data_IF_546681850291
#
_entry.id   IF_546681850291
#
_cell.length_a   1.000
_cell.length_b   1.000
_cell.length_c   1.000
_cell.angle_alpha   90.00
_cell.angle_beta   90.00
_cell.angle_gamma   90.00
#
_symmetry.space_group_name_H-M   'P 1'
#
loop_
_entity.id
_entity.type
_entity.pdbx_description
1 polymer ?
#
# COMPACT_ATOMS: atom_id res chain seq x y z
N UNK A 1 57.00 -2.98 40.39
CA UNK A 1 55.63 -3.45 40.26
C UNK A 1 54.84 -2.89 39.83
N UNK A 2 53.94 -3.74 38.39
CA UNK A 2 53.52 -3.42 37.42
C UNK A 2 52.16 -3.45 37.74
N UNK A 3 50.59 -2.57 37.62
CA UNK A 3 49.85 -3.94 38.32
C UNK A 3 49.24 -4.06 36.97
N UNK A 4 48.41 -5.31 36.79
CA UNK A 4 48.07 -6.02 35.56
C UNK A 4 46.76 -5.26 34.90
N UNK A 5 46.46 -5.60 33.90
CA UNK A 5 45.37 -4.75 33.22
C UNK A 5 44.43 -5.67 33.36
N UNK A 6 43.03 -5.18 34.08
CA UNK A 6 41.57 -6.06 33.83
C UNK A 6 41.49 -6.02 32.85
N UNK A 7 40.94 -7.53 32.63
CA UNK A 7 40.01 -7.94 31.02
C UNK A 7 38.87 -6.79 31.43
N UNK A 8 38.56 -6.01 29.66
CA UNK A 8 37.05 -5.92 29.64
C UNK A 8 36.15 -6.75 29.55
N UNK A 9 35.46 -6.87 30.18
CA UNK A 9 33.73 -7.37 30.25
C UNK A 9 33.23 -7.27 28.29
N UNK A 10 33.08 -8.13 27.53
CA UNK A 10 32.42 -7.72 26.30
C UNK A 10 30.79 -7.21 26.67
N UNK A 11 30.43 -6.28 26.33
CA UNK A 11 29.21 -5.51 26.54
C UNK A 11 28.24 -6.83 25.48
N UNK A 12 27.64 -7.56 25.68
CA UNK A 12 26.85 -8.58 25.41
C UNK A 12 25.89 -7.79 24.30
N UNK A 13 25.52 -7.59 23.05
CA UNK A 13 24.61 -6.68 22.19
C UNK A 13 23.17 -7.10 22.86
N UNK A 14 22.37 -5.77 23.47
CA UNK A 14 21.19 -5.94 24.04
C UNK A 14 20.15 -6.76 22.31
N UNK A 15 19.25 -7.66 22.75
CA UNK A 15 18.77 -8.46 21.84
C UNK A 15 18.14 -7.39 21.08
N UNK A 16 18.11 -7.76 19.66
CA UNK A 16 17.15 -6.36 18.47
C UNK A 16 16.44 -6.91 18.71
N UNK A 17 15.22 -5.75 18.99
CA UNK A 17 14.09 -5.87 19.37
C UNK A 17 13.70 -6.17 17.86
N UNK A 18 13.00 -7.25 17.28
CA UNK A 18 12.10 -7.00 15.92
C UNK A 18 11.49 -6.07 15.48
N UNK A 19 12.13 -4.93 14.52
CA UNK A 19 10.93 -3.69 14.27
C UNK A 19 9.72 -4.05 13.67
N UNK A 20 8.64 -3.53 13.98
CA UNK A 20 6.84 -3.80 13.66
C UNK A 20 7.00 -2.98 12.53
N UNK A 21 8.80 -3.29 11.18
CA UNK A 21 7.87 -2.15 9.86
C UNK A 21 9.39 -3.52 9.28
N UNK A 22 9.18 -3.27 8.00
CA UNK A 22 10.05 -3.66 7.03
C UNK A 22 11.40 -2.84 6.91
N UNK A 23 12.61 -3.39 7.15
CA UNK A 23 13.77 -2.39 7.09
C UNK A 23 14.09 -1.81 4.91
N UNK A 24 14.46 -1.06 5.00
CA UNK A 24 14.77 -0.58 3.70
C UNK A 24 15.14 -1.11 2.58
N UNK A 25 15.99 -2.40 3.18
CA UNK A 25 17.01 -3.44 2.52
C UNK A 25 15.41 -4.90 1.93
N UNK A 26 14.21 -5.22 2.80
CA UNK A 26 13.59 -5.44 2.82
C UNK A 26 12.73 -5.31 1.92
N UNK A 27 12.34 -3.52 2.13
CA UNK A 27 11.84 -2.85 1.07
C UNK A 27 12.25 -2.72 -0.47
N UNK A 28 13.30 -2.56 -0.88
CA UNK A 28 14.28 -2.72 -1.73
C UNK A 28 13.73 -3.49 -2.72
N UNK A 29 14.00 -5.02 -1.87
CA UNK A 29 13.85 -6.17 -2.59
C UNK A 29 12.05 -6.10 -3.40
N UNK A 30 11.07 -5.33 -2.90
CA UNK A 30 9.76 -5.47 -3.16
C UNK A 30 9.11 -4.48 -3.74
N UNK A 31 8.35 -4.45 -4.12
CA UNK A 31 7.06 -2.98 -5.05
C UNK A 31 6.39 -3.25 -3.48
N UNK A 32 6.67 -2.48 -2.61
CA UNK A 32 5.56 -1.84 -2.29
C UNK A 32 4.66 -0.46 -1.90
N UNK A 33 5.26 0.19 -2.08
CA UNK A 33 4.13 1.16 -3.15
C UNK A 33 3.98 1.80 -4.49
N UNK A 34 3.35 2.96 -5.04
CA UNK A 34 3.81 3.61 -5.91
C UNK A 34 5.38 3.73 -6.59
N UNK A 35 5.52 3.33 -7.58
CA UNK A 35 6.77 3.43 -8.53
C UNK A 35 8.06 3.04 -7.71
N UNK A 36 7.62 1.66 -6.73
CA UNK A 36 8.72 1.21 -6.23
C UNK A 36 8.99 1.43 -4.59
N UNK A 37 9.90 0.86 -3.91
CA UNK A 37 10.48 1.49 -3.05
C UNK A 37 10.77 2.83 -2.48
N UNK A 38 11.54 3.33 -3.45
CA UNK A 38 12.38 5.00 -3.52
C UNK A 38 11.64 5.52 -4.61
N UNK A 39 10.29 5.39 -4.78
CA UNK A 39 9.49 5.65 -5.56
C UNK A 39 9.91 6.26 -6.56
N UNK A 40 11.32 5.98 -7.35
CA UNK A 40 11.98 6.62 -8.62
C UNK A 40 11.21 5.84 -10.10
N UNK A 41 10.45 4.59 -9.43
CA UNK A 41 9.93 3.72 -10.54
C UNK A 41 11.34 2.87 -11.19
N UNK A 42 12.04 2.67 -10.91
CA UNK A 42 13.26 1.67 -10.86
C UNK A 42 13.14 -0.05 -10.38
N UNK A 43 13.12 -1.07 -10.93
CA UNK A 43 13.12 -2.38 -10.47
C UNK A 43 14.01 -2.60 -10.49
N UNK A 44 15.09 -3.35 -9.58
CA UNK A 44 16.23 -4.03 -9.58
C UNK A 44 16.29 -5.26 -10.28
N UNK A 45 14.97 -5.95 -10.32
CA UNK A 45 14.74 -6.50 -11.17
C UNK A 45 15.57 -7.20 -12.92
N UNK A 46 16.54 -7.94 -12.74
CA UNK A 46 17.04 -7.79 -14.35
C UNK A 46 16.54 -8.86 -15.50
N UNK A 47 15.50 -9.88 -14.35
CA UNK A 47 14.38 -10.81 -14.85
C UNK A 47 13.03 -10.28 -15.87
N UNK A 48 12.73 -8.86 -15.91
CA UNK A 48 11.49 -8.23 -16.75
C UNK A 48 11.68 -8.72 -17.92
N UNK A 49 10.57 -9.72 -18.17
CA UNK A 49 10.27 -9.48 -19.78
C UNK A 49 10.27 -8.40 -20.81
N UNK A 50 11.48 -8.54 -22.03
CA UNK A 50 11.05 -7.57 -22.79
C UNK A 50 10.14 -7.64 -23.76
N UNK A 51 9.76 -8.22 -24.03
CA UNK A 51 8.67 -8.26 -25.13
C UNK A 51 7.33 -9.25 -24.34
N UNK A 52 6.03 -8.73 -24.61
CA UNK A 52 5.24 -9.49 -24.32
C UNK A 52 3.67 -9.07 -25.34
N UNK A 53 3.00 -10.20 -25.40
CA UNK A 53 1.81 -9.73 -26.16
C UNK A 53 0.72 -10.19 -24.96
N UNK A 54 -0.41 -9.74 -24.24
CA UNK A 54 -1.11 -9.83 -23.49
C UNK A 54 -2.65 -10.24 -24.45
N UNK A 55 -2.87 -10.09 -25.56
CA UNK A 55 -3.77 -10.81 -26.59
C UNK A 55 -3.40 -12.42 -27.09
N UNK A 56 -2.05 -12.77 -27.41
CA UNK A 56 -1.88 -14.46 -27.44
C UNK A 56 -1.48 -14.72 -25.92
N UNK A 57 -1.32 -13.99 -25.03
CA UNK A 57 -0.90 -14.90 -23.74
C UNK A 57 0.17 -14.55 -23.45
N UNK A 58 1.51 -14.22 -24.53
CA UNK A 58 2.83 -14.52 -25.02
C UNK A 58 3.51 -13.58 -23.55
N UNK A 59 4.45 -13.76 -22.82
CA UNK A 59 4.68 -13.29 -21.42
C UNK A 59 3.81 -12.74 -20.42
N UNK A 60 2.41 -13.28 -20.32
CA UNK A 60 1.51 -13.42 -19.46
C UNK A 60 1.54 -14.39 -18.94
N UNK A 61 1.53 -14.31 -17.29
CA UNK A 61 1.71 -15.33 -16.57
C UNK A 61 0.35 -15.77 -15.79
N UNK A 62 -0.33 -14.71 -15.89
CA UNK A 62 -1.86 -14.84 -15.64
C UNK A 62 -2.88 -13.64 -16.05
N UNK A 63 -4.34 -13.87 -15.46
CA UNK A 63 -4.96 -12.45 -15.60
C UNK A 63 -5.97 -13.17 -14.28
N UNK A 64 -6.72 -12.15 -13.98
CA UNK A 64 -7.45 -12.04 -12.92
C UNK A 64 -8.82 -11.27 -12.84
N UNK A 65 -9.83 -11.56 -12.52
CA UNK A 65 -10.96 -10.39 -12.71
C UNK A 65 -10.54 -9.34 -11.39
N UNK A 66 -11.01 -8.10 -11.73
CA UNK A 66 -11.47 -7.36 -10.06
C UNK A 66 -12.53 -6.80 -10.65
N UNK A 67 -13.18 -7.02 -9.50
CA UNK A 67 -14.95 -6.58 -9.07
C UNK A 67 -15.22 -5.39 -8.76
N UNK A 68 -14.06 -4.36 -8.83
CA UNK A 68 -14.36 -2.62 -8.69
C UNK A 68 -13.51 -2.18 -9.04
N UNK A 69 -13.51 -0.90 -9.97
CA UNK A 69 -12.96 -0.02 -10.74
C UNK A 69 -11.83 0.41 -9.68
N UNK A 70 -10.74 0.91 -10.04
CA UNK A 70 -9.70 1.76 -9.83
C UNK A 70 -8.54 2.00 -10.70
N UNK A 71 -7.97 3.23 -10.70
CA UNK A 71 -6.81 3.57 -11.33
C UNK A 71 -5.41 3.70 -10.82
N UNK A 72 -5.15 2.85 -9.41
CA UNK A 72 -4.13 2.54 -8.61
C UNK A 72 -3.47 1.72 -9.20
N UNK A 73 -2.49 1.78 -8.97
CA UNK A 73 -0.99 0.30 -9.39
C UNK A 73 -1.10 -0.42 -8.15
N UNK A 74 -0.83 -1.53 -9.01
CA UNK A 74 -0.97 -2.81 -7.63
C UNK A 74 0.96 -2.64 -7.15
N UNK A 75 0.71 -3.17 -5.72
CA UNK A 75 1.97 -3.43 -4.84
C UNK A 75 1.60 -5.09 -4.76
N UNK A 76 3.45 -5.11 -4.67
CA UNK A 76 3.91 -6.07 -4.21
C UNK A 76 4.47 -7.14 -3.44
N UNK A 77 4.17 -7.68 -2.22
CA UNK A 77 5.64 -7.96 -1.42
C UNK A 77 5.02 -9.69 -1.27
N UNK A 78 6.17 -10.12 -1.25
CA UNK A 78 6.47 -11.64 -1.68
C UNK A 78 5.41 -12.49 -2.64
N UNK A 79 4.77 -13.31 -2.10
CA UNK A 79 3.24 -13.76 -2.99
C UNK A 79 2.17 -13.09 -3.04
N UNK A 80 2.05 -11.99 -2.37
CA UNK A 80 1.25 -11.58 -2.25
C UNK A 80 1.18 -9.72 -3.67
N UNK A 81 0.10 -9.88 -3.92
CA UNK A 81 -0.34 -8.64 -5.10
C UNK A 81 -1.31 -7.56 -4.06
N UNK A 82 -1.39 -6.38 -3.91
CA UNK A 82 -1.90 -5.79 -3.21
C UNK A 82 -2.85 -4.67 -4.26
N UNK A 83 -4.19 -4.36 -4.34
CA UNK A 83 -4.79 -3.74 -5.15
C UNK A 83 -6.53 -3.02 -4.49
N UNK A 84 -6.88 -1.77 -4.88
CA UNK A 84 -8.20 -1.22 -3.98
C UNK A 84 -8.67 -0.93 -5.55
N UNK A 85 -10.54 -0.87 -5.35
CA UNK A 85 -10.89 -0.50 -6.07
C UNK A 85 -12.55 -0.22 -5.56
N UNK A 86 -13.27 0.51 -5.71
CA UNK A 86 -14.21 0.86 -5.44
C UNK A 86 -15.40 2.31 -6.63
N UNK A 87 -16.25 2.36 -5.74
CA UNK A 87 -16.96 3.43 -6.36
C UNK A 87 -17.78 4.10 -5.75
N UNK A 88 -18.92 5.14 -5.58
CA UNK A 88 -19.65 5.45 -4.52
C UNK A 88 -20.09 4.90 -3.34
N UNK A 89 -20.51 3.56 -3.43
CA UNK A 89 -21.45 2.83 -2.84
C UNK A 89 -20.38 1.83 -2.29
N UNK A 90 -19.23 1.27 -2.55
CA UNK A 90 -18.23 0.10 -2.96
C UNK A 90 -16.94 0.91 -2.34
N UNK A 91 -16.19 0.26 -1.36
CA UNK A 91 -14.70 0.30 -1.26
C UNK A 91 -14.32 -1.14 -1.26
N UNK A 92 -13.58 -1.43 -1.69
CA UNK A 92 -12.98 -2.84 -1.62
C UNK A 92 -11.50 -2.84 -1.93
N UNK A 93 -10.50 -3.72 -0.93
CA UNK A 93 -9.48 -4.17 -0.95
C UNK A 93 -8.82 -5.65 -1.41
N UNK A 94 -8.34 -5.85 -2.19
CA UNK A 94 -8.36 -7.09 -3.18
C UNK A 94 -6.34 -7.50 -2.42
N UNK A 95 -6.72 -8.80 -2.28
CA UNK A 95 -5.08 -9.46 -2.55
C UNK A 95 -5.00 -11.05 -3.00
N UNK A 96 -4.24 -10.55 -4.60
CA UNK A 96 -3.75 -11.86 -4.87
C UNK A 96 -2.62 -12.58 -4.98
N UNK A 97 -2.48 -13.72 -5.01
CA UNK A 97 -1.53 -14.53 -5.30
C UNK A 97 -0.77 -14.23 -6.21
N UNK A 98 0.94 -13.79 -5.97
CA UNK A 98 1.33 -13.04 -7.41
C UNK A 98 2.05 -14.08 -8.39
N UNK A 99 2.04 -15.74 -7.76
CA UNK A 99 2.28 -16.05 -8.82
C UNK A 99 1.33 -17.05 -9.71
N UNK A 100 0.50 -17.51 -9.03
CA UNK A 100 -0.65 -18.30 -9.20
C UNK A 100 -2.13 -17.39 -10.49
N UNK A 101 -2.39 -15.77 -9.70
CA UNK A 101 -3.39 -15.18 -9.49
C UNK A 101 -4.31 -15.53 -9.05
N UNK A 102 -4.47 -16.12 -8.34
CA UNK A 102 -5.59 -16.69 -7.48
C UNK A 102 -5.75 -15.12 -6.56
N UNK A 103 -7.43 -15.04 -6.12
CA UNK A 103 -8.14 -14.64 -5.10
C UNK A 103 -7.71 -14.79 -3.81
N UNK A 104 -6.67 -14.30 -3.14
CA UNK A 104 -6.29 -14.77 -1.91
C UNK A 104 -7.71 -14.25 -0.58
N UNK A 105 -7.81 -12.96 -0.79
CA UNK A 105 -9.00 -12.60 -0.02
C UNK A 105 -9.58 -10.99 -1.05
N UNK A 106 -10.52 -11.04 -0.44
CA UNK A 106 -11.69 -9.30 -0.55
C UNK A 106 -12.19 -9.34 0.02
N UNK A 107 -11.97 -7.72 0.65
CA UNK A 107 -12.01 -7.17 1.84
C UNK A 107 -12.86 -5.73 2.05
N UNK A 108 -14.58 -5.48 1.93
CA UNK A 108 -15.13 -4.35 1.59
C UNK A 108 -14.99 -3.26 3.21
N UNK A 109 -14.72 -2.29 2.30
CA UNK A 109 -14.42 -1.00 3.88
C UNK A 109 -15.34 -0.86 3.35
N UNK A 110 -16.43 -0.75 5.15
CA UNK A 110 -17.56 -0.05 5.19
C UNK A 110 -17.57 0.67 6.44
N UNK A 111 -17.22 2.10 6.48
CA UNK A 111 -17.51 3.37 7.33
C UNK A 111 -18.18 4.04 7.27
N UNK A 112 -18.44 4.57 8.35
CA UNK A 112 -19.93 5.76 8.06
C UNK A 112 -19.09 6.78 7.62
N UNK A 113 -20.06 6.94 6.93
CA UNK A 113 -19.97 9.06 6.49
C UNK A 113 -19.14 9.41 7.28
N UNK A 114 -18.57 10.74 6.64
CA UNK A 114 -18.01 11.53 7.89
C UNK A 114 -18.60 12.83 8.66
N UNK A 115 -19.09 13.23 9.57
CA UNK A 115 -20.29 14.37 9.98
C UNK A 115 -20.34 15.42 9.20
N UNK A 116 -21.47 15.55 8.82
CA UNK A 116 -22.15 16.85 7.65
C UNK A 116 -21.08 16.83 6.39
N UNK A 117 -20.74 15.44 6.06
CA UNK A 117 -20.70 14.94 4.42
C UNK A 117 -22.33 14.32 3.80
N UNK A 118 -23.05 14.81 3.56
CA UNK A 118 -24.50 14.05 2.89
C UNK A 118 -24.33 13.63 1.24
N UNK A 119 -23.64 14.52 0.53
CA UNK A 119 -23.48 13.97 -0.69
C UNK A 119 -21.38 14.53 -1.35
N UNK A 120 -20.94 13.80 -1.80
CA UNK A 120 -19.84 14.12 -2.28
C UNK A 120 -19.98 13.80 -3.44
N UNK A 121 -20.10 14.04 -4.96
CA UNK A 121 -19.55 13.63 -6.31
C UNK A 121 -18.21 13.74 -6.56
N UNK A 122 -17.63 13.06 -6.71
CA UNK A 122 -16.08 12.63 -7.01
C UNK A 122 -16.00 12.73 -8.82
N UNK A 123 -14.95 13.07 -9.12
CA UNK A 123 -14.30 13.02 -10.61
C UNK A 123 -14.56 11.53 -10.97
N UNK A 124 -15.37 10.98 -12.35
CA UNK A 124 -15.36 10.12 -12.74
C UNK A 124 -14.15 9.30 -13.06
N UNK A 125 -13.34 10.36 -13.79
CA UNK A 125 -11.95 10.33 -14.02
C UNK A 125 -11.34 9.73 -12.43
N UNK A 126 -11.01 10.53 -11.82
CA UNK A 126 -10.32 9.75 -11.15
C UNK A 126 -10.45 9.02 -9.82
N UNK A 127 -11.64 8.73 -10.28
CA UNK A 127 -12.57 7.17 -9.19
C UNK A 127 -12.25 7.66 -7.85
N UNK A 128 -12.96 6.71 -7.07
CA UNK A 128 -13.25 6.40 -5.69
C UNK A 128 -11.82 5.78 -5.51
N UNK A 129 -11.02 5.20 -6.16
CA UNK A 129 -9.90 4.22 -5.65
C UNK A 129 -8.45 4.62 -6.81
N UNK A 130 -7.91 5.93 -6.72
CA UNK A 130 -7.08 6.57 -7.70
C UNK A 130 -6.08 6.02 -6.77
N UNK A 131 -5.64 6.44 -5.53
CA UNK A 131 -4.52 6.54 -4.45
C UNK A 131 -3.90 4.51 -4.39
N UNK A 132 -2.69 4.61 -5.15
CA UNK A 132 -1.97 3.42 -4.77
C UNK A 132 -1.89 3.04 -3.54
N UNK A 133 -1.78 1.87 -2.82
CA UNK A 133 -1.90 1.28 -1.59
C UNK A 133 -0.37 1.31 -1.58
N UNK A 134 -0.16 1.15 0.15
CA UNK A 134 1.25 1.32 0.42
C UNK A 134 1.47 -0.63 1.61
N UNK A 135 2.55 -0.63 1.67
CA UNK A 135 3.00 -2.63 2.55
C UNK A 135 3.86 -2.39 3.44
N UNK A 136 3.97 -2.23 4.22
CA UNK A 136 5.31 -2.65 5.13
C UNK A 136 5.75 -3.99 5.57
N UNK A 137 5.20 -4.88 4.52
CA UNK A 137 5.80 -6.15 4.73
C UNK A 137 4.75 -6.62 5.75
N UNK A 138 4.22 -6.15 6.57
CA UNK A 138 3.46 -6.71 7.42
C UNK A 138 1.98 -6.68 7.42
N UNK A 139 1.67 -5.30 6.70
CA UNK A 139 0.21 -4.61 6.32
C UNK A 139 0.11 -3.98 4.95
N UNK A 140 -1.30 -4.20 4.91
CA UNK A 140 -0.96 -3.26 3.59
C UNK A 140 -2.28 -2.17 3.89
N UNK A 141 -2.28 -0.93 3.34
CA UNK A 141 -2.88 0.54 3.47
C UNK A 141 -3.16 0.67 2.54
N UNK A 142 -4.76 0.69 2.59
CA UNK A 142 -5.47 2.13 1.59
C UNK A 142 -5.68 3.24 2.01
N UNK A 143 -6.01 4.23 0.98
CA UNK A 143 -6.79 4.93 1.18
C UNK A 143 -7.82 5.46 0.26
N UNK A 144 -9.25 6.07 0.28
CA UNK A 144 -9.81 6.08 -0.92
C UNK A 144 -10.36 7.63 -0.90
N UNK A 145 -11.17 8.15 -2.17
CA UNK A 145 -10.93 9.32 -2.41
C UNK A 145 -11.84 10.15 -1.44
N UNK A 146 -12.91 9.58 -0.77
CA UNK A 146 -13.65 9.98 0.15
C UNK A 146 -12.57 9.93 1.64
N UNK A 147 -11.70 9.46 1.60
CA UNK A 147 -11.29 9.98 3.29
C UNK A 147 -11.35 8.54 3.82
N UNK A 148 -11.59 7.63 3.31
CA UNK A 148 -11.71 6.20 4.06
C UNK A 148 -10.42 5.26 3.66
N UNK A 149 -9.51 5.35 5.10
CA UNK A 149 -7.79 4.55 5.21
C UNK A 149 -8.18 3.44 6.29
N UNK A 150 -7.61 2.55 5.68
CA UNK A 150 -7.63 1.32 6.55
C UNK A 150 -6.15 0.53 6.71
N UNK A 151 -5.89 -0.01 7.61
CA UNK A 151 -4.43 -1.06 7.46
C UNK A 151 -5.35 -2.76 7.69
N UNK A 152 -4.78 -3.46 6.54
CA UNK A 152 -4.99 -4.86 6.94
C UNK A 152 -4.03 -5.64 7.14
N UNK A 153 -3.94 -6.78 7.87
CA UNK A 153 -2.70 -7.82 7.53
C UNK A 153 -3.04 -8.79 6.49
N UNK A 154 -1.78 -9.61 6.30
CA UNK A 154 -1.58 -10.56 4.96
C UNK A 154 -2.32 -11.17 5.09
N UNK A 155 -3.07 -11.71 6.13
CA UNK A 155 -4.29 -12.52 5.76
C UNK A 155 -6.07 -11.98 5.85
N UNK A 156 -5.92 -10.54 5.29
CA UNK A 156 -6.70 -9.81 5.63
C UNK A 156 -7.99 -9.75 6.36
N UNK A 157 -7.25 -9.55 7.92
CA UNK A 157 -7.78 -9.16 9.01
C UNK A 157 -8.07 -7.27 8.77
N UNK A 158 -8.89 -6.98 9.13
CA UNK A 158 -8.41 -5.50 9.34
C UNK A 158 -7.92 -4.84 10.89
N UNK A 159 -6.91 -4.12 10.86
CA UNK A 159 -5.92 -3.93 11.78
C UNK A 159 -6.57 -2.49 12.29
N UNK A 160 -7.32 -1.95 11.57
CA UNK A 160 -7.80 -0.40 11.98
C UNK A 160 -7.80 0.28 10.83
N UNK A 161 -9.33 0.97 10.81
CA UNK A 161 -9.79 2.01 10.04
C UNK A 161 -9.98 3.13 10.23
N UNK A 162 -9.94 4.16 9.39
CA UNK A 162 -10.97 5.79 9.85
C UNK A 162 -11.06 6.39 8.58
N UNK A 163 -11.83 7.03 8.80
CA UNK A 163 -12.03 8.31 7.70
C UNK A 163 -11.21 9.49 8.34
N UNK A 164 -10.55 10.13 6.97
CA UNK A 164 -9.76 11.32 7.87
C UNK A 164 -10.61 12.74 7.17
N UNK A 165 -12.29 12.67 6.62
CA UNK A 165 -12.83 13.91 6.09
C UNK A 165 -12.24 14.15 4.70
N UNK A 166 -13.15 15.26 3.88
CA UNK A 166 -12.58 15.46 2.53
C UNK A 166 -11.53 16.36 2.48
N UNK A 167 -10.68 16.29 1.39
CA UNK A 167 -10.07 17.66 1.38
C UNK A 167 -10.85 18.53 0.92
N UNK A 168 -10.58 19.49 0.28
CA UNK A 168 -10.95 21.00 -0.15
C UNK A 168 -10.09 21.13 -1.31
N UNK A 169 -10.23 19.79 -2.10
CA UNK A 169 -9.96 19.85 -3.27
C UNK A 169 -11.37 19.17 -4.69
N UNK A 170 -10.80 19.24 -5.84
CA UNK A 170 -11.84 18.32 -6.44
C UNK A 170 -11.75 16.64 -6.33
N UNK A 171 -10.51 16.32 -6.31
CA UNK A 171 -10.26 15.08 -6.43
C UNK A 171 -10.13 14.26 -5.18
N UNK A 172 -10.34 14.90 -4.40
CA UNK A 172 -10.37 13.61 -2.98
C UNK A 172 -9.00 13.57 -2.54
N UNK A 173 -8.92 12.42 -1.62
CA UNK A 173 -7.85 11.79 -1.35
C UNK A 173 -6.92 11.07 -2.58
N UNK A 174 -6.26 11.37 -3.52
CA UNK A 174 -5.94 10.85 -4.58
C UNK A 174 -4.41 10.79 -4.98
N UNK A 175 -3.71 11.07 -3.64
CA UNK A 175 -2.18 10.98 -3.97
C UNK A 175 -2.18 9.67 -2.73
N UNK A 176 -0.96 9.23 -3.71
CA UNK A 176 -0.63 7.51 -3.06
C UNK A 176 0.30 7.44 -2.16
N UNK A 177 -0.12 6.56 -1.35
CA UNK A 177 0.57 6.56 0.04
C UNK A 177 2.18 6.05 -0.25
N UNK A 178 2.30 7.01 0.96
CA UNK A 178 4.37 6.38 1.42
C UNK A 178 4.74 6.07 2.56
N UNK A 179 5.60 5.40 2.94
CA UNK A 179 6.20 4.68 4.58
C UNK A 179 7.43 5.16 4.31
N UNK A 180 7.56 5.83 5.89
CA UNK A 180 8.49 5.79 6.10
C UNK A 180 9.27 5.04 7.77
N UNK A 181 9.99 4.20 7.78
CA UNK A 181 9.68 3.63 9.51
C UNK A 181 8.39 2.86 9.46
N UNK A 182 7.69 3.44 10.92
CA UNK A 182 6.74 2.98 11.33
C UNK A 182 5.94 4.46 11.15
N UNK A 183 5.94 4.53 9.87
CA UNK A 183 5.17 6.10 9.83
C UNK A 183 4.56 5.42 8.44
N UNK A 184 2.77 5.88 8.21
CA UNK A 184 2.17 5.76 6.93
C UNK A 184 2.20 7.64 7.12
N UNK A 185 2.65 7.82 5.48
CA UNK A 185 2.91 8.97 5.33
C UNK A 185 1.53 9.46 3.66
N UNK A 186 0.70 10.60 4.38
CA UNK A 186 -0.19 10.34 3.34
C UNK A 186 -0.27 12.23 3.11
N UNK A 187 -0.22 12.28 1.87
CA UNK A 187 -0.05 13.58 0.86
C UNK A 187 -1.76 14.32 0.93
N UNK A 188 -1.86 15.52 1.93
CA UNK A 188 -3.78 15.77 2.06
C UNK A 188 -3.02 16.83 1.33
N UNK A 189 -3.91 17.19 -0.42
CA UNK A 189 -3.95 18.46 -0.74
C UNK A 189 -4.76 19.24 -0.58
N UNK A 190 -4.71 20.92 -0.36
CA UNK A 190 -5.83 21.60 -0.26
C UNK A 190 -6.05 22.87 -1.09
N UNK A 191 -7.20 23.00 -2.01
CA UNK A 191 -7.49 24.04 -2.41
C UNK A 191 -6.95 25.14 -1.56
N UNK A 192 -7.17 26.41 -2.18
CA UNK A 192 -7.81 28.04 -1.44
C UNK A 192 -9.20 27.78 -1.53
N UNK A 193 -9.37 28.70 -0.80
CA UNK A 193 -10.82 29.13 -0.44
C UNK A 193 -10.79 30.01 -1.15
N UNK A 194 -11.33 30.49 -2.49
CA UNK A 194 -12.31 31.44 -3.26
C UNK A 194 -12.95 32.08 -2.30
#
# INVERSE_FOLDING_TARGET
EKPAAAAGATAGAAPKVASDFATWAEMQAEWPRFRGADGGGFSTSSNAPLTWDAKAGAGVLWKSAVTASGHNSPVVWGERVFLSGGDKNKRVIFCYHAVKGDLLWERPLDLPPPPGIQEWEFPEMAGMAAATMATDGRRAYAIFANGDLAAFDFDGKKVWAKNLGLPQNHYGHSASLALWQARLILLMDQGEKD
#
